data_IF_837182914073
#
_entry.id   IF_837182914073
#
_cell.length_a   1.000
_cell.length_b   1.000
_cell.length_c   1.000
_cell.angle_alpha   90.00
_cell.angle_beta   90.00
_cell.angle_gamma   90.00
#
_symmetry.space_group_name_H-M   'P 1'
#
loop_
_entity.id
_entity.type
_entity.pdbx_description
1 polymer ?
#
# COMPACT_ATOMS: atom_id res chain seq x y z
N UNK A 1 -9.41 -7.75 24.14
CA UNK A 1 -8.80 -9.16 23.77
C UNK A 1 -8.60 -9.27 22.08
N UNK A 2 -10.07 -9.27 21.69
CA UNK A 2 -10.13 -9.33 20.11
C UNK A 2 -9.77 -8.76 18.97
N UNK A 3 -9.12 -7.54 19.38
CA UNK A 3 -8.24 -5.89 18.58
C UNK A 3 -7.27 -7.15 18.18
N UNK A 4 -6.35 -7.75 18.50
CA UNK A 4 -5.44 -7.84 18.28
C UNK A 4 -4.96 -9.07 17.48
N UNK A 5 -6.04 -9.95 17.87
CA UNK A 5 -5.68 -11.05 16.55
C UNK A 5 -6.24 -11.21 15.78
N UNK A 6 -7.39 -9.85 15.51
CA UNK A 6 -7.65 -9.46 13.83
C UNK A 6 -6.58 -8.89 13.31
N UNK A 7 -5.65 -7.84 13.83
CA UNK A 7 -4.73 -7.19 13.01
C UNK A 7 -3.76 -8.11 12.51
N UNK A 8 -3.34 -9.12 13.44
CA UNK A 8 -2.30 -10.47 13.07
C UNK A 8 -2.69 -11.05 11.46
N UNK A 9 -4.06 -10.96 11.03
CA UNK A 9 -5.36 -11.30 10.29
C UNK A 9 -5.13 -10.74 9.05
N UNK A 10 -4.52 -9.69 8.77
CA UNK A 10 -4.80 -8.30 8.21
C UNK A 10 -4.98 -9.11 6.87
N UNK A 11 -4.31 -9.98 6.33
CA UNK A 11 -4.55 -11.03 4.79
C UNK A 11 -5.99 -11.25 4.39
N UNK A 12 -6.46 -12.24 5.51
CA UNK A 12 -7.67 -12.89 5.55
C UNK A 12 -9.07 -11.65 5.65
N UNK A 13 -8.66 -10.23 6.37
CA UNK A 13 -9.55 -9.86 6.81
C UNK A 13 -9.54 -8.14 6.13
N UNK A 14 -8.76 -8.16 5.71
CA UNK A 14 -8.35 -6.39 5.21
C UNK A 14 -9.19 -6.59 3.61
N UNK A 15 -9.97 -5.42 3.65
CA UNK A 15 -10.95 -5.23 3.05
C UNK A 15 -11.03 -4.18 1.79
N UNK A 16 -9.85 -3.13 1.90
CA UNK A 16 -8.85 -1.80 0.86
C UNK A 16 -7.62 -2.04 1.61
N UNK A 17 -7.02 -1.18 0.24
CA UNK A 17 -5.16 -1.50 0.30
C UNK A 17 -5.75 0.14 -0.57
N UNK A 18 -4.73 0.94 0.26
CA UNK A 18 -4.50 2.72 -0.31
C UNK A 18 -3.04 3.04 -0.51
N UNK A 19 -3.08 3.04 -1.26
CA UNK A 19 -1.51 3.21 -1.98
C UNK A 19 -1.57 5.30 -1.93
N UNK A 20 -0.59 5.92 -1.19
CA UNK A 20 -0.28 7.00 -1.51
C UNK A 20 1.37 7.48 -2.47
N UNK A 21 0.72 8.07 -3.79
CA UNK A 21 1.86 8.26 -4.80
C UNK A 21 2.45 9.82 -4.63
N UNK A 22 3.79 9.89 -4.45
CA UNK A 22 4.69 11.05 -4.36
C UNK A 22 5.07 11.51 -3.22
N UNK A 23 5.14 10.89 -2.20
CA UNK A 23 4.85 11.10 -0.94
C UNK A 23 6.59 11.36 0.17
N UNK A 24 7.69 11.11 -0.87
CA UNK A 24 8.79 11.24 -0.47
C UNK A 24 9.44 12.16 -1.35
N UNK A 25 9.52 13.08 -0.92
CA UNK A 25 10.60 14.24 -2.10
C UNK A 25 11.17 14.00 -2.90
N UNK A 26 12.21 13.22 -2.47
CA UNK A 26 13.13 12.74 -3.07
C UNK A 26 13.27 12.12 -4.32
N UNK A 27 12.22 11.03 -4.34
CA UNK A 27 11.61 10.07 -5.04
C UNK A 27 10.48 10.85 -6.27
N UNK A 28 9.70 12.06 -5.91
CA UNK A 28 9.18 12.77 -6.46
C UNK A 28 9.96 13.68 -7.56
N UNK A 29 11.15 14.23 -6.74
CA UNK A 29 12.15 14.46 -7.96
C UNK A 29 12.91 13.53 -8.63
N UNK A 30 13.43 12.36 -8.32
CA UNK A 30 13.82 11.46 -9.44
C UNK A 30 13.04 10.79 -10.49
N UNK A 31 11.53 10.76 -10.17
CA UNK A 31 10.97 10.58 -11.27
C UNK A 31 10.32 11.82 -12.28
N UNK A 32 11.26 13.08 -12.13
CA UNK A 32 10.55 14.19 -13.05
C UNK A 32 9.27 14.82 -12.62
N UNK A 33 8.59 14.41 -11.19
CA UNK A 33 7.53 15.21 -10.50
C UNK A 33 6.94 16.08 -9.94
N UNK A 34 6.35 17.36 -10.14
CA UNK A 34 6.11 18.33 -9.09
C UNK A 34 5.52 16.94 -7.58
N UNK A 35 6.14 17.83 -7.01
CA UNK A 35 5.44 17.81 -5.49
C UNK A 35 4.02 18.03 -5.09
N UNK A 36 2.67 17.09 -5.42
CA UNK A 36 1.77 17.78 -5.44
C UNK A 36 1.38 18.59 -4.10
N UNK A 37 0.13 19.74 -3.96
CA UNK A 37 -0.58 19.74 -3.12
C UNK A 37 -1.52 18.98 -2.47
N UNK A 38 -1.51 18.13 -2.83
CA UNK A 38 -2.84 16.76 -2.10
C UNK A 38 -2.08 15.61 -2.47
N UNK A 39 -2.05 14.48 -1.40
CA UNK A 39 -1.80 13.01 -2.18
C UNK A 39 -2.14 12.63 -3.50
N UNK A 40 -1.57 11.87 -4.06
CA UNK A 40 -1.96 11.31 -5.09
C UNK A 40 -2.70 9.51 -4.67
N UNK A 41 -3.78 9.75 -4.66
CA UNK A 41 -4.34 7.98 -3.66
C UNK A 41 -4.71 7.01 -5.18
N UNK A 42 -4.49 5.75 -5.17
CA UNK A 42 -4.51 4.71 -5.65
C UNK A 42 -5.07 3.59 -4.91
N UNK A 43 -5.36 2.66 -5.69
CA UNK A 43 -5.71 1.85 -4.92
C UNK A 43 -5.15 0.66 -5.03
N UNK A 44 -5.15 -0.78 -4.37
CA UNK A 44 -4.46 -1.82 -4.78
C UNK A 44 -6.28 -3.31 -4.49
N UNK A 45 -5.95 -4.17 -5.07
CA UNK A 45 -7.45 -5.02 -4.53
C UNK A 45 -6.48 -5.75 -3.37
N UNK A 46 -7.80 -6.71 -2.49
CA UNK A 46 -6.76 -7.30 -1.65
C UNK A 46 -6.27 -8.72 -2.22
N UNK A 47 -6.55 -9.09 -3.32
CA UNK A 47 -6.05 -10.62 -3.87
C UNK A 47 -4.37 -9.93 -4.31
N UNK A 48 -3.91 -8.76 -4.40
CA UNK A 48 -2.70 -8.79 -4.98
C UNK A 48 -1.63 -8.91 -3.00
N UNK A 49 -2.11 -8.87 -2.11
CA UNK A 49 -1.66 -9.46 -1.06
C UNK A 49 -0.94 -10.47 -1.09
N UNK A 50 0.67 -10.56 -0.93
CA UNK A 50 1.27 -11.80 -0.71
C UNK A 50 2.54 -11.94 0.62
N UNK A 51 2.01 -13.05 1.68
CA UNK A 51 2.79 -12.85 2.48
C UNK A 51 4.40 -13.35 2.36
N UNK A 52 4.81 -13.35 3.57
CA UNK A 52 6.57 -13.27 3.47
C UNK A 52 7.09 -14.83 3.23
N UNK A 53 7.96 -15.10 1.99
CA UNK A 53 8.12 -16.15 1.78
C UNK A 53 7.07 -16.47 0.65
N UNK A 54 6.29 -15.95 -0.01
CA UNK A 54 5.78 -16.17 -1.09
C UNK A 54 6.31 -15.47 -2.39
N UNK A 55 5.85 -15.87 -3.75
CA UNK A 55 6.74 -15.60 -5.11
C UNK A 55 5.63 -14.60 -5.73
N UNK A 56 6.50 -13.51 -6.11
CA UNK A 56 6.03 -12.70 -6.92
C UNK A 56 5.94 -12.92 -8.16
N UNK A 57 4.86 -12.98 -8.89
CA UNK A 57 4.24 -13.14 -10.45
C UNK A 57 4.61 -12.02 -11.20
N UNK A 58 5.73 -12.12 -12.47
CA UNK A 58 5.65 -11.38 -13.15
C UNK A 58 4.75 -11.43 -14.39
N UNK A 59 3.48 -10.93 -14.54
CA UNK A 59 2.35 -10.90 -15.76
C UNK A 59 3.36 -10.99 -17.14
N UNK A 60 3.30 -11.93 -17.96
CA UNK A 60 3.87 -12.00 -19.32
C UNK A 60 3.23 -10.55 -20.42
N UNK A 61 3.48 -10.40 -21.00
CA UNK A 61 5.07 -9.98 -21.39
C UNK A 61 5.15 -8.43 -20.33
N UNK A 62 5.82 -8.22 -19.41
CA UNK A 62 6.21 -7.46 -18.80
C UNK A 62 7.57 -7.19 -18.82
N UNK A 63 8.29 -5.70 -19.13
CA UNK A 63 9.73 -6.04 -19.57
C UNK A 63 10.50 -5.19 -18.23
N UNK A 64 9.55 -4.60 -17.55
CA UNK A 64 10.25 -3.77 -16.03
C UNK A 64 9.19 -4.14 -15.15
N UNK A 65 9.39 -4.63 -13.98
CA UNK A 65 8.89 -4.44 -12.60
C UNK A 65 9.69 -3.75 -11.66
N UNK A 66 9.51 -2.87 -10.99
CA UNK A 66 9.85 -2.14 -9.77
C UNK A 66 9.73 -2.78 -9.15
N UNK A 67 9.78 -2.90 -8.04
CA UNK A 67 9.79 -2.43 -6.14
C UNK A 67 10.10 -1.21 -5.56
N UNK A 68 8.67 -0.71 -4.91
CA UNK A 68 8.85 0.29 -4.45
C UNK A 68 8.48 0.29 -2.29
N UNK A 69 9.34 0.37 -2.04
CA UNK A 69 9.42 0.09 -0.07
C UNK A 69 8.80 1.04 0.25
N UNK A 70 7.56 0.70 1.19
CA UNK A 70 7.08 1.46 1.78
C UNK A 70 6.56 0.96 3.17
N UNK A 71 6.01 2.26 4.14
CA UNK A 71 5.14 2.05 5.40
C UNK A 71 3.97 1.80 5.07
N UNK A 72 3.54 0.13 5.77
CA UNK A 72 1.83 0.45 5.65
C UNK A 72 1.66 0.72 6.70
N UNK A 73 0.56 1.51 6.96
CA UNK A 73 -0.27 1.96 7.96
C UNK A 73 -1.45 1.09 8.39
N UNK A 74 -1.73 -0.25 9.50
CA UNK A 74 -2.82 -0.66 9.23
C UNK A 74 -4.02 0.14 10.33
N UNK A 75 -5.13 0.49 10.03
CA UNK A 75 -6.06 0.60 10.03
C UNK A 75 -6.73 -0.05 11.35
N UNK A 76 -6.89 0.02 12.51
CA UNK A 76 -7.40 -0.87 13.42
C UNK A 76 -9.05 -0.56 13.89
N UNK A 77 -9.33 0.77 13.93
CA UNK A 77 -11.16 1.19 13.62
C UNK A 77 -11.61 1.66 12.64
N UNK A 78 -12.62 1.85 12.85
CA UNK A 78 -13.63 2.28 11.44
C UNK A 78 -13.22 3.70 11.60
N UNK A 79 -12.70 4.17 10.42
CA UNK A 79 -12.19 5.58 10.54
C UNK A 79 -13.16 6.50 9.62
N UNK A 80 -13.81 7.83 9.71
CA UNK A 80 -14.72 8.44 8.86
C UNK A 80 -14.39 9.92 9.31
N UNK A 81 -14.08 11.15 8.05
CA UNK A 81 -13.78 12.44 7.92
C UNK A 81 -13.03 12.35 9.60
N UNK A 82 -12.11 11.64 9.91
CA UNK A 82 -10.71 12.10 10.70
C UNK A 82 -10.50 13.57 11.34
N UNK A 83 -10.49 13.92 12.43
CA UNK A 83 -9.69 14.99 12.44
C UNK A 83 -8.14 14.50 12.28
N UNK A 84 -6.76 15.01 11.84
CA UNK A 84 -5.93 15.05 11.68
C UNK A 84 -5.13 15.02 13.07
N UNK A 85 -5.62 15.49 14.27
CA UNK A 85 -4.48 16.13 15.51
C UNK A 85 -5.21 14.16 16.57
N UNK A 86 -6.38 13.60 15.77
CA UNK A 86 -6.55 12.34 16.37
C UNK A 86 -6.27 10.64 16.04
N UNK A 87 -6.04 10.86 14.11
CA UNK A 87 -5.61 10.29 13.33
C UNK A 87 -5.04 8.95 13.89
N UNK A 88 -4.02 9.01 14.77
CA UNK A 88 -3.39 7.96 15.60
C UNK A 88 -4.36 7.47 16.18
N UNK A 89 -5.21 7.85 16.82
CA UNK A 89 -6.48 6.45 17.56
C UNK A 89 -6.67 5.07 16.60
N UNK A 90 -6.46 5.46 15.56
CA UNK A 90 -7.13 4.46 14.67
C UNK A 90 -6.07 3.80 14.04
N UNK A 91 -4.88 3.84 14.06
CA UNK A 91 -3.71 3.18 13.85
C UNK A 91 -3.92 2.07 15.05
N UNK A 92 -4.35 0.86 14.11
CA UNK A 92 -3.79 -0.19 14.78
C UNK A 92 -2.09 -1.12 15.41
N UNK A 93 -1.47 -0.97 13.79
CA UNK A 93 -0.13 -1.26 13.79
C UNK A 93 0.85 -0.77 12.57
N UNK A 94 1.62 -1.46 12.00
CA UNK A 94 2.41 -1.16 11.25
C UNK A 94 2.83 -2.26 10.02
N UNK A 95 3.15 -2.22 9.01
CA UNK A 95 3.76 -3.34 8.31
C UNK A 95 5.21 -3.25 7.62
N UNK A 96 6.04 -3.48 7.34
CA UNK A 96 6.88 -3.08 5.48
C UNK A 96 6.04 -3.78 4.67
N UNK A 97 5.63 -2.68 3.20
CA UNK A 97 5.00 -3.63 1.87
C UNK A 97 6.21 -2.83 1.16
N UNK A 98 5.70 -3.97 -0.12
CA UNK A 98 6.46 -3.70 -1.37
C UNK A 98 4.92 -3.08 -2.02
N UNK A 99 5.34 -1.89 -2.83
CA UNK A 99 4.47 -1.22 -3.83
C UNK A 99 5.12 -2.04 -4.76
N UNK A 100 4.76 -2.74 -5.36
CA UNK A 100 5.13 -3.53 -6.55
C UNK A 100 4.77 -2.66 -7.77
N UNK A 101 5.21 -2.43 -9.13
CA UNK A 101 4.57 -1.35 -10.30
C UNK A 101 5.06 -2.10 -11.71
N UNK A 102 4.63 -2.27 -12.16
CA UNK A 102 4.46 -2.89 -13.54
C UNK A 102 4.49 -1.03 -14.62
N UNK A 103 6.39 -0.86 -14.64
CA UNK A 103 6.22 0.65 -14.49
C UNK A 103 6.37 0.81 -15.96
N UNK A 104 6.06 0.18 -17.24
CA UNK A 104 5.66 0.31 -18.28
C UNK A 104 4.45 0.33 -18.72
N UNK A 105 3.47 0.06 -18.03
CA UNK A 105 2.06 -0.03 -18.47
C UNK A 105 1.35 1.03 -17.25
N UNK A 106 2.47 1.67 -16.36
CA UNK A 106 1.76 2.68 -15.38
C UNK A 106 1.67 3.92 -16.35
N UNK A 107 3.22 3.75 -16.89
CA UNK A 107 3.71 4.71 -17.96
C UNK A 107 2.65 5.14 -19.19
N UNK A 108 1.96 3.94 -19.90
CA UNK A 108 1.23 3.87 -21.08
C UNK A 108 -0.32 4.83 -20.38
N UNK A 109 -0.62 3.47 -19.39
CA UNK A 109 -1.80 4.28 -18.53
C UNK A 109 -2.14 5.79 -17.67
N UNK A 110 -0.76 6.46 -17.26
CA UNK A 110 -0.60 8.05 -16.93
C UNK A 110 -0.81 8.79 -18.04
N UNK A 111 -0.29 8.19 -19.62
CA UNK A 111 -0.07 9.36 -20.28
C UNK A 111 -1.52 9.21 -21.14
N UNK A 112 -1.84 8.49 -21.08
CA UNK A 112 -3.50 7.83 -21.80
C UNK A 112 -4.46 8.45 -20.54
N UNK A 113 -4.06 8.90 -19.61
CA UNK A 113 -5.16 9.54 -18.79
C UNK A 113 -6.12 8.07 -18.00
N UNK A 114 -6.09 6.72 -17.77
CA UNK A 114 -6.17 5.77 -17.81
C UNK A 114 -6.02 5.44 -16.06
N UNK A 115 -6.79 4.68 -15.82
CA UNK A 115 -6.79 4.33 -14.42
C UNK A 115 -5.18 3.24 -13.49
N UNK A 116 -4.83 3.29 -12.15
CA UNK A 116 -3.33 2.68 -12.59
C UNK A 116 -3.48 1.08 -12.26
N UNK A 117 -4.76 1.04 -11.94
CA UNK A 117 -4.98 -0.71 -11.52
C UNK A 117 -3.75 -1.54 -12.08
N UNK A 118 -4.24 -1.36 -13.44
CA UNK A 118 -3.39 -2.52 -14.26
C UNK A 118 -1.93 -2.59 -14.16
N UNK A 119 -1.53 -1.01 -13.71
CA UNK A 119 -0.36 -1.25 -13.17
C UNK A 119 0.31 -1.50 -12.02
N UNK A 120 -0.61 -1.38 -10.98
CA UNK A 120 -0.29 -1.14 -9.36
C UNK A 120 -1.63 -2.19 -8.93
N UNK A 121 -2.21 -3.27 -9.23
CA UNK A 121 -3.43 -4.34 -8.77
C UNK A 121 -2.89 -5.50 -9.09
N UNK A 122 -1.95 -5.88 -9.85
CA UNK A 122 -2.13 -7.60 -10.05
C UNK A 122 -1.93 -8.07 -8.94
N UNK A 123 -2.23 -9.40 -8.82
CA UNK A 123 -1.93 -10.92 -8.41
C UNK A 123 -0.42 -10.31 -7.32
N UNK A 124 -0.37 -10.56 -6.27
CA UNK A 124 1.03 -10.30 -5.54
C UNK A 124 1.78 -8.88 -5.41
N UNK A 125 1.02 -7.86 -6.10
CA UNK A 125 2.03 -6.78 -6.34
C UNK A 125 1.73 -5.82 -5.11
N UNK A 126 1.18 -6.71 -3.36
CA UNK A 126 1.56 -6.25 -2.38
C UNK A 126 2.15 -7.17 -1.49
N UNK A 127 3.22 -7.51 -1.45
CA UNK A 127 4.07 -7.94 -0.59
C UNK A 127 4.11 -7.45 0.63
N UNK A 128 3.57 -8.11 1.90
CA UNK A 128 3.30 -7.15 3.15
C UNK A 128 4.27 -8.30 3.78
N UNK A 129 4.88 -7.65 5.31
CA UNK A 129 5.69 -8.01 6.27
C UNK A 129 4.04 -8.64 7.43
N UNK A 130 4.65 -9.08 8.31
CA UNK A 130 4.04 -9.34 9.89
C UNK A 130 3.80 -7.82 10.25
N UNK A 131 2.36 -7.75 10.68
CA UNK A 131 2.04 -6.18 11.45
C UNK A 131 2.40 -6.59 12.50
N UNK A 132 3.49 -5.22 13.03
CA UNK A 132 3.90 -4.88 14.27
C UNK A 132 2.83 -3.91 15.12
N UNK A 133 2.21 -4.33 15.88
CA UNK A 133 1.11 -3.30 16.75
C UNK A 133 1.68 -1.99 17.27
N UNK A 134 1.25 -1.13 16.62
CA UNK A 134 1.12 0.03 17.74
C UNK A 134 1.26 0.81 19.12
N UNK A 135 0.20 -0.17 19.39
CA UNK A 135 0.21 0.12 21.09
C UNK A 135 0.00 -1.76 21.55
N UNK A 136 0.60 -2.06 22.38
CA UNK A 136 0.59 -3.11 23.61
C UNK A 136 -0.07 -2.63 24.28
N UNK A 137 -1.61 -2.79 24.06
CA UNK A 137 -1.73 -2.72 26.18
C UNK A 137 -0.91 -3.91 26.58
N UNK A 138 -0.27 -2.51 27.98
CA UNK A 138 0.34 -3.07 28.61
C UNK A 138 -0.20 -3.42 29.48
N UNK A 139 -0.94 -4.73 29.97
CA UNK A 139 -1.43 -5.59 30.90
C UNK A 139 -1.26 -4.87 32.60
#
# INVERSE_FOLDING_TARGET
MAAAGSLQNLLKLGTKIVGVGRNYAAHAKELGNAVPKEPVLFLKPTSSYLENGGTIEVPHPLNSLDYEVELAVVIGKTARDVPENTAMNYVGGYALALDMTAREIQSVAKSAGLPWTVAKGQDTFTPISSVALHKVLAL
#
